data_IF_549888250214
#
_entry.id   IF_549888250214
#
_cell.length_a   1.000
_cell.length_b   1.000
_cell.length_c   1.000
_cell.angle_alpha   90.00
_cell.angle_beta   90.00
_cell.angle_gamma   90.00
#
_symmetry.space_group_name_H-M   'P 1'
#
loop_
_entity.id
_entity.type
_entity.pdbx_description
1 polymer ?
#
# COMPACT_ATOMS: atom_id res chain seq x y z
N UNK A 1 -1.41 12.97 15.70
CA UNK A 1 -1.24 12.03 14.90
C UNK A 1 -0.56 10.72 14.88
N UNK A 2 0.82 10.68 16.06
CA UNK A 2 1.02 9.38 15.96
C UNK A 2 1.38 9.02 17.01
N UNK A 3 0.46 9.24 18.07
CA UNK A 3 0.03 9.49 19.66
C UNK A 3 0.07 7.53 19.72
N UNK A 4 -1.22 7.09 18.88
CA UNK A 4 -1.44 5.36 19.04
C UNK A 4 -0.08 4.67 19.00
N UNK A 5 0.81 5.09 17.82
CA UNK A 5 1.87 4.43 17.60
C UNK A 5 3.29 4.37 18.69
N UNK A 6 3.79 5.39 19.45
CA UNK A 6 4.08 5.66 20.65
C UNK A 6 3.56 4.66 21.35
N UNK A 7 2.60 4.71 21.57
CA UNK A 7 1.86 3.38 22.94
C UNK A 7 2.37 2.19 22.47
N UNK A 8 1.68 1.85 21.52
CA UNK A 8 2.04 0.60 20.79
C UNK A 8 3.42 0.30 21.03
N UNK A 9 4.24 0.78 20.57
CA UNK A 9 6.06 0.90 20.60
C UNK A 9 6.31 0.71 22.04
N UNK A 10 6.07 1.19 22.80
CA UNK A 10 6.18 1.27 24.53
C UNK A 10 6.37 -0.15 25.17
N UNK A 11 4.75 0.09 24.69
CA UNK A 11 4.08 -1.01 26.06
C UNK A 11 4.11 -2.29 25.12
N UNK A 12 4.48 -2.40 23.31
CA UNK A 12 4.62 -3.70 22.89
C UNK A 12 3.04 -4.33 22.30
N UNK A 13 3.00 -4.89 21.00
CA UNK A 13 1.85 -5.66 20.44
C UNK A 13 2.14 -6.93 20.46
N UNK A 14 1.37 -8.21 20.73
CA UNK A 14 1.68 -9.24 20.07
C UNK A 14 1.22 -9.31 18.38
N UNK A 15 2.37 -10.25 17.83
CA UNK A 15 1.82 -10.06 16.53
C UNK A 15 2.45 -11.60 15.91
N UNK A 16 1.85 -12.23 14.95
CA UNK A 16 2.06 -13.49 14.48
C UNK A 16 2.70 -13.58 13.82
N UNK A 17 3.94 -14.45 13.79
CA UNK A 17 5.20 -14.61 12.50
C UNK A 17 4.76 -15.88 11.57
N UNK A 18 5.82 -15.45 10.49
CA UNK A 18 5.31 -16.52 9.76
C UNK A 18 5.63 -18.22 9.76
N UNK A 19 5.98 -18.45 10.95
CA UNK A 19 5.82 -19.86 11.39
C UNK A 19 5.12 -19.70 12.63
N UNK A 20 4.05 -19.09 12.92
CA UNK A 20 2.24 -19.27 13.49
C UNK A 20 3.34 -18.91 14.98
N UNK A 21 4.30 -18.38 15.28
CA UNK A 21 4.76 -18.00 16.89
C UNK A 21 4.17 -16.65 17.12
N UNK A 22 3.56 -16.59 18.38
CA UNK A 22 3.52 -15.24 19.12
C UNK A 22 4.66 -14.50 19.69
N UNK A 23 4.82 -13.42 19.10
CA UNK A 23 5.80 -12.37 19.63
C UNK A 23 5.11 -10.94 20.64
N UNK A 24 5.73 -10.52 21.14
CA UNK A 24 5.53 -9.40 21.64
C UNK A 24 6.77 -8.69 21.32
N UNK A 25 6.11 -7.44 19.77
CA UNK A 25 6.94 -6.90 19.03
C UNK A 25 7.10 -5.51 19.67
N UNK A 26 7.69 -4.60 19.26
CA UNK A 26 7.68 -3.08 19.34
C UNK A 26 7.57 -2.11 18.21
N UNK A 27 6.79 -2.21 17.74
CA UNK A 27 7.02 -1.29 16.13
C UNK A 27 7.85 -0.09 16.28
N UNK A 28 8.62 0.10 15.16
CA UNK A 28 9.19 1.50 15.24
C UNK A 28 8.71 2.01 13.94
N UNK A 29 8.99 3.34 14.40
CA UNK A 29 8.21 4.08 12.40
C UNK A 29 9.58 3.95 11.31
N UNK A 30 9.50 3.78 11.16
CA UNK A 30 10.49 3.71 9.37
C UNK A 30 9.94 4.57 8.36
N UNK A 31 10.59 5.39 7.86
CA UNK A 31 9.93 6.31 6.84
C UNK A 31 11.13 5.87 5.47
N UNK A 32 10.40 5.30 4.26
CA UNK A 32 11.10 5.36 3.25
C UNK A 32 10.76 6.83 2.89
N UNK A 33 12.55 7.58 2.28
CA UNK A 33 12.39 9.18 1.07
C UNK A 33 12.91 8.67 0.40
N UNK A 34 12.03 8.90 -1.06
CA UNK A 34 12.75 8.58 -2.29
C UNK A 34 12.10 10.32 -2.98
N UNK A 35 12.41 10.07 -3.98
CA UNK A 35 12.47 10.95 -5.15
C UNK A 35 10.83 10.30 -5.77
N UNK A 36 10.28 10.70 -6.78
CA UNK A 36 8.89 10.24 -7.20
C UNK A 36 9.25 9.38 -7.81
N UNK A 37 10.19 9.05 -8.70
CA UNK A 37 10.27 7.35 -9.42
C UNK A 37 10.79 6.29 -8.20
N UNK A 38 11.54 6.78 -7.09
CA UNK A 38 11.60 5.20 -6.20
C UNK A 38 10.35 5.52 -5.42
N UNK A 39 9.68 7.01 -4.87
CA UNK A 39 8.35 6.20 -4.32
C UNK A 39 7.51 5.03 -5.19
N UNK A 40 7.55 5.30 -6.48
CA UNK A 40 6.39 4.31 -7.70
C UNK A 40 6.84 3.18 -7.55
N UNK A 41 8.52 2.93 -7.37
CA UNK A 41 8.88 2.00 -7.62
C UNK A 41 8.74 0.88 -6.10
N UNK A 42 8.95 1.49 -4.79
CA UNK A 42 8.82 0.68 -4.24
C UNK A 42 7.31 0.44 -3.36
N UNK A 43 6.02 1.67 -3.81
CA UNK A 43 4.52 1.62 -4.06
C UNK A 43 4.12 0.08 -5.02
N UNK A 44 5.35 -0.29 -6.05
CA UNK A 44 4.22 -0.96 -6.89
C UNK A 44 3.49 -0.29 -7.98
N UNK A 45 3.43 0.86 -8.17
CA UNK A 45 2.13 1.65 -9.00
C UNK A 45 2.59 1.90 -10.34
N UNK A 46 2.35 2.06 -11.04
CA UNK A 46 3.00 2.60 -12.84
C UNK A 46 3.11 3.98 -12.58
N UNK A 47 4.22 4.38 -13.16
CA UNK A 47 4.59 5.98 -13.54
C UNK A 47 3.75 6.43 -13.89
N UNK A 48 4.23 7.42 -13.37
CA UNK A 48 2.72 9.21 -13.62
C UNK A 48 1.95 8.72 -13.24
N UNK A 49 1.42 7.57 -12.28
CA UNK A 49 0.12 8.00 -11.23
C UNK A 49 0.53 8.09 -9.49
N UNK A 50 -0.12 8.42 -9.01
CA UNK A 50 0.24 9.06 -7.22
C UNK A 50 0.06 7.65 -6.47
N UNK A 51 1.44 7.63 -5.64
CA UNK A 51 1.38 6.31 -4.85
C UNK A 51 0.37 6.13 -3.62
N UNK A 52 -0.16 7.71 -3.45
CA UNK A 52 -0.66 7.53 -2.27
C UNK A 52 -2.32 7.65 -2.55
N UNK A 53 -2.79 8.14 -4.00
CA UNK A 53 -4.23 8.48 -4.10
C UNK A 53 -4.51 8.48 -5.67
N UNK A 54 -5.51 8.78 -6.26
CA UNK A 54 -6.03 8.67 -7.20
C UNK A 54 -6.02 9.98 -8.14
N UNK A 55 -5.23 10.86 -8.06
CA UNK A 55 -5.07 12.36 -8.16
C UNK A 55 -4.87 12.27 -9.82
N UNK A 56 -5.02 13.32 -11.10
CA UNK A 56 -5.05 12.85 -12.30
C UNK A 56 -3.53 13.87 -12.04
N UNK A 57 -2.22 12.56 -12.93
CA UNK A 57 -1.32 13.30 -13.48
C UNK A 57 -1.43 15.38 -13.86
N UNK A 58 -2.25 15.42 -14.37
CA UNK A 58 -2.14 16.87 -14.48
C UNK A 58 -2.44 17.82 -13.63
N UNK A 59 -2.21 17.34 -12.41
CA UNK A 59 -3.11 18.13 -10.64
C UNK A 59 -1.78 17.95 -10.06
N UNK A 60 -0.47 17.12 -10.49
CA UNK A 60 0.78 17.12 -9.60
C UNK A 60 1.46 18.17 -8.92
N UNK A 61 1.44 18.93 -8.44
CA UNK A 61 2.02 19.61 -7.26
C UNK A 61 1.14 21.19 -7.00
N UNK A 62 -0.11 20.41 -7.24
CA UNK A 62 -1.50 21.29 -6.20
C UNK A 62 -1.19 21.16 -5.15
N UNK A 63 -2.27 21.86 -4.00
CA UNK A 63 -2.66 21.66 -2.86
C UNK A 63 -4.17 21.10 -2.52
N UNK A 64 -4.78 20.34 -3.82
CA UNK A 64 -5.93 19.30 -3.75
C UNK A 64 -5.57 18.46 -2.36
N UNK A 65 -6.75 18.50 -1.90
CA UNK A 65 -7.42 17.23 -1.52
C UNK A 65 -7.05 15.68 -2.14
N UNK A 66 -6.15 14.95 -1.48
CA UNK A 66 -5.63 13.70 -2.04
C UNK A 66 -6.67 12.70 -1.87
N UNK A 67 -7.87 12.33 -2.37
CA UNK A 67 -8.58 10.67 -1.97
C UNK A 67 -7.74 9.56 -1.85
N UNK A 68 -7.77 9.07 -0.69
CA UNK A 68 -6.60 7.92 -0.67
C UNK A 68 -7.21 6.90 -1.33
N UNK A 69 -6.49 5.92 -2.27
CA UNK A 69 -6.89 4.66 -2.98
C UNK A 69 -7.43 4.13 -1.58
N UNK A 70 -8.57 3.13 -2.57
CA UNK A 70 -9.18 2.05 -1.95
C UNK A 70 -8.81 0.86 -1.75
N UNK A 71 -8.51 0.31 -1.02
CA UNK A 71 -7.59 -0.45 -0.50
C UNK A 71 -8.35 -2.31 -0.74
N UNK A 72 -9.57 -1.78 -0.85
CA UNK A 72 -10.07 -3.32 -1.17
C UNK A 72 -10.60 -3.58 -2.28
N UNK A 73 -10.90 -2.42 -3.00
CA UNK A 73 -11.13 -2.43 -4.63
C UNK A 73 -8.97 -3.05 -5.14
N UNK A 74 -8.01 -2.44 -4.36
CA UNK A 74 -6.44 -3.15 -4.48
C UNK A 74 -7.02 -4.56 -4.42
N UNK A 75 -6.85 -4.96 -3.15
CA UNK A 75 -7.11 -6.27 -2.80
C UNK A 75 -8.22 -7.30 -3.83
N UNK A 76 -9.15 -6.95 -4.30
CA UNK A 76 -10.07 -7.40 -4.93
C UNK A 76 -9.44 -7.67 -6.30
N UNK A 77 -8.74 -6.60 -7.19
CA UNK A 77 -8.07 -6.62 -8.69
C UNK A 77 -6.48 -7.67 -8.33
N UNK A 78 -5.96 -7.22 -6.74
CA UNK A 78 -4.75 -8.30 -6.56
C UNK A 78 -4.97 -9.70 -7.31
N UNK A 79 -5.92 -10.35 -6.36
CA UNK A 79 -6.56 -11.68 -6.31
C UNK A 79 -7.00 -12.35 -7.43
N UNK A 80 -7.40 -11.36 -8.47
CA UNK A 80 -7.37 -11.62 -10.10
C UNK A 80 -5.81 -12.32 -10.53
N UNK A 81 -4.90 -11.46 -10.13
CA UNK A 81 -3.46 -12.20 -10.46
C UNK A 81 -3.69 -13.64 -10.15
N UNK A 82 -3.67 -14.06 -8.63
CA UNK A 82 -4.00 -15.32 -8.11
C UNK A 82 -4.60 -16.30 -8.88
N UNK A 83 -5.99 -15.87 -9.19
CA UNK A 83 -6.95 -17.03 -9.99
C UNK A 83 -6.03 -17.53 -11.69
N UNK A 84 -6.47 -19.09 -11.33
CA UNK A 84 -5.93 -19.93 -12.76
C UNK A 84 -6.03 -19.09 -13.94
N UNK A 85 -4.91 -18.88 -15.12
CA UNK A 85 -5.01 -18.60 -16.33
C UNK A 85 -6.44 -18.83 -17.09
N UNK A 86 -7.06 -20.23 -16.71
CA UNK A 86 -8.37 -20.40 -17.42
C UNK A 86 -9.20 -20.09 -16.63
N UNK A 87 -9.44 -19.50 -15.29
CA UNK A 87 -10.69 -18.85 -14.43
C UNK A 87 -10.35 -17.23 -14.34
N UNK A 88 -9.16 -16.73 -14.33
CA UNK A 88 -8.81 -15.16 -14.07
C UNK A 88 -8.94 -14.25 -15.26
N UNK A 89 -9.61 -13.33 -15.18
CA UNK A 89 -9.35 -11.89 -15.87
C UNK A 89 -8.37 -11.20 -16.27
N UNK A 90 -7.41 -11.74 -16.55
CA UNK A 90 -6.11 -10.72 -16.80
C UNK A 90 -6.10 -9.47 -17.93
N UNK A 91 -6.50 -9.41 -18.31
CA UNK A 91 -7.38 -7.61 -19.21
C UNK A 91 -7.75 -6.95 -18.10
N UNK A 92 -9.17 -7.36 -17.31
CA UNK A 92 -9.24 -7.00 -15.99
C UNK A 92 -8.08 -6.61 -14.97
N UNK A 93 -7.33 -7.42 -15.04
CA UNK A 93 -6.14 -7.09 -14.01
C UNK A 93 -5.08 -5.77 -15.05
N UNK A 94 -4.64 -6.65 -15.91
CA UNK A 94 -4.29 -4.95 -16.91
C UNK A 94 -4.57 -3.95 -17.12
N UNK A 95 -5.61 -3.67 -16.92
CA UNK A 95 -6.38 -2.47 -16.83
C UNK A 95 -6.49 -1.63 -15.72
N UNK A 96 -6.60 -2.48 -14.52
CA UNK A 96 -7.16 -2.04 -13.23
C UNK A 96 -5.79 -1.87 -12.52
N UNK A 97 -4.38 -2.53 -12.61
CA UNK A 97 -3.19 -2.09 -12.43
C UNK A 97 -2.47 -0.90 -13.43
#
# INVERSE_FOLDING_TARGET
MLKLLRDVAKDGVILMSGDGTLRRCHPILAAYVGNYPEQVLVTGVKYGTCPKDTINPSQFGTKEPCELRDINAIAEVLSLADAKLEDGDLAAYVQAC
#
